data_IF_916147104564
#
_entry.id   IF_916147104564
#
_cell.length_a   1.000
_cell.length_b   1.000
_cell.length_c   1.000
_cell.angle_alpha   90.00
_cell.angle_beta   90.00
_cell.angle_gamma   90.00
#
_symmetry.space_group_name_H-M   'P 1'
#
loop_
_entity.id
_entity.type
_entity.pdbx_description
1 polymer ?
#
# COMPACT_ATOMS: atom_id res chain seq x y z
N UNK A 1 -2.81 -9.81 20.90
CA UNK A 1 -2.03 -8.94 20.83
C UNK A 1 -2.41 -8.23 19.27
N UNK A 2 -3.30 -7.68 19.60
CA UNK A 2 -3.82 -6.64 18.06
C UNK A 2 -2.61 -6.09 17.59
N UNK A 3 -1.62 -6.30 16.36
CA UNK A 3 -0.65 -5.71 15.93
C UNK A 3 -1.85 -4.83 14.93
N UNK A 4 -2.20 -3.81 15.63
CA UNK A 4 -3.25 -3.23 14.60
C UNK A 4 -2.41 -1.76 14.25
N UNK A 5 -1.43 -2.32 13.17
CA UNK A 5 -1.10 -1.65 11.84
C UNK A 5 -2.53 -0.61 11.85
N UNK A 6 -2.82 0.31 12.12
CA UNK A 6 -3.39 1.26 11.94
C UNK A 6 -2.82 1.91 10.86
N UNK A 7 -2.81 1.08 9.60
CA UNK A 7 -2.15 1.95 7.90
C UNK A 7 -2.63 3.38 8.01
N UNK A 8 -2.49 4.33 8.92
CA UNK A 8 -3.02 6.01 8.96
C UNK A 8 -3.29 6.13 7.32
N UNK A 9 -3.21 5.76 6.30
CA UNK A 9 -3.40 6.24 5.34
C UNK A 9 -4.59 5.62 4.52
N UNK A 10 -4.92 4.33 4.92
CA UNK A 10 -5.97 3.56 4.76
C UNK A 10 -7.11 3.89 5.87
N UNK A 11 -6.86 3.61 6.66
CA UNK A 11 -7.97 4.70 7.74
C UNK A 11 -8.61 6.13 7.27
N UNK A 12 -7.65 6.98 6.62
CA UNK A 12 -7.46 8.34 6.04
C UNK A 12 -8.62 7.70 4.74
N UNK A 13 -7.65 7.26 3.91
CA UNK A 13 -8.79 6.75 2.68
C UNK A 13 -9.96 6.58 2.75
N UNK A 14 -10.48 5.81 3.79
CA UNK A 14 -11.52 5.42 4.23
C UNK A 14 -12.56 6.41 4.42
N UNK A 15 -11.93 6.66 5.27
CA UNK A 15 -12.67 8.25 6.16
C UNK A 15 -13.38 9.66 5.11
N UNK A 16 -12.89 9.24 4.04
CA UNK A 16 -12.68 10.30 2.83
C UNK A 16 -13.09 9.66 1.57
N UNK A 17 -13.27 8.71 1.49
CA UNK A 17 -13.93 7.78 0.62
C UNK A 17 -13.04 8.05 -0.69
N UNK A 18 -11.54 8.14 -0.49
CA UNK A 18 -10.77 8.14 -1.67
C UNK A 18 -10.04 6.82 -1.84
N UNK A 19 -9.51 7.06 -3.27
CA UNK A 19 -8.29 6.49 -3.54
C UNK A 19 -7.03 6.46 -3.15
N UNK A 20 -6.14 5.56 -3.20
CA UNK A 20 -4.71 5.90 -3.15
C UNK A 20 -3.90 5.54 -4.30
N UNK A 21 -3.07 6.71 -4.31
CA UNK A 21 -2.20 6.73 -5.58
C UNK A 21 -0.63 6.73 -4.68
N UNK A 22 0.03 5.98 -5.62
CA UNK A 22 1.64 6.00 -5.12
C UNK A 22 2.40 5.29 -5.92
N UNK A 23 3.86 5.92 -5.82
CA UNK A 23 4.94 5.17 -6.48
C UNK A 23 5.21 3.78 -6.28
N UNK A 24 5.62 3.20 -7.50
CA UNK A 24 5.97 1.46 -7.14
C UNK A 24 7.32 2.08 -5.95
N UNK A 25 6.95 1.45 -4.62
CA UNK A 25 8.29 1.50 -3.62
C UNK A 25 8.88 0.17 -3.23
N UNK A 26 10.20 0.67 -3.07
CA UNK A 26 10.93 -1.02 -2.30
C UNK A 26 11.19 -1.33 -3.70
N UNK A 27 11.79 -0.59 -4.47
CA UNK A 27 12.60 -1.10 -5.87
C UNK A 27 13.77 -0.31 -6.19
N UNK A 28 14.75 -1.54 -5.79
CA UNK A 28 16.15 -0.44 -6.32
C UNK A 28 17.25 -1.14 -5.68
N UNK A 29 18.54 -0.60 -6.17
CA UNK A 29 20.00 -1.06 -6.38
C UNK A 29 19.97 -1.48 -4.34
N UNK A 30 19.35 -1.02 -3.30
CA UNK A 30 19.55 -1.39 -1.68
C UNK A 30 18.47 -2.02 -1.10
N UNK A 31 17.42 -1.44 -1.98
CA UNK A 31 15.97 -1.47 -1.36
C UNK A 31 14.90 -2.22 -1.70
N UNK A 32 14.75 -3.07 -0.99
CA UNK A 32 13.89 -4.10 -1.65
C UNK A 32 13.21 -5.07 -2.54
N UNK A 33 12.63 -6.19 -2.73
CA UNK A 33 12.06 -6.52 -4.40
C UNK A 33 10.58 -6.64 -4.12
N UNK A 34 10.08 -6.05 -5.21
CA UNK A 34 8.89 -5.64 -5.16
C UNK A 34 7.92 -6.88 -4.95
N UNK A 35 8.76 -8.10 -5.19
CA UNK A 35 7.69 -9.13 -5.19
C UNK A 35 7.51 -9.68 -3.53
N UNK A 36 8.47 -8.70 -2.55
CA UNK A 36 8.03 -8.47 -0.96
C UNK A 36 7.33 -7.65 -0.71
N UNK A 37 6.81 -6.58 -1.59
CA UNK A 37 6.12 -5.27 -1.41
C UNK A 37 4.85 -5.51 -1.55
N UNK A 38 4.44 -6.62 -2.64
CA UNK A 38 3.35 -5.89 -2.98
C UNK A 38 2.13 -6.83 -2.28
N UNK A 39 2.74 -8.11 -1.66
CA UNK A 39 1.86 -8.77 -0.57
C UNK A 39 1.56 -8.36 0.10
N UNK A 40 2.73 -7.44 0.91
CA UNK A 40 2.36 -6.42 2.16
C UNK A 40 0.84 -5.09 1.76
N UNK A 41 1.13 -4.65 0.36
CA UNK A 41 0.29 -3.89 -0.57
C UNK A 41 -1.33 -4.42 -0.32
N UNK A 42 -1.30 -5.92 -0.93
CA UNK A 42 -2.65 -6.47 -0.59
C UNK A 42 -3.02 -6.87 0.02
N UNK A 43 -2.20 -7.33 0.81
CA UNK A 43 -2.84 -7.77 2.44
C UNK A 43 -3.43 -6.82 3.18
N UNK A 44 -2.90 -5.67 3.05
CA UNK A 44 -3.05 -4.52 4.31
C UNK A 44 -3.57 -3.46 3.84
N UNK A 45 -3.88 -3.05 2.32
CA UNK A 45 -4.96 -1.87 1.96
C UNK A 45 -5.52 -2.43 0.85
N UNK A 46 -5.37 -3.60 -0.03
CA UNK A 46 -6.53 -3.83 -0.74
C UNK A 46 -7.45 -4.58 -0.18
N UNK A 47 -7.19 -5.28 0.73
CA UNK A 47 -7.99 -6.61 1.48
C UNK A 47 -9.26 -5.39 2.48
N UNK A 48 -9.02 -3.82 2.66
CA UNK A 48 -9.51 -3.04 3.43
C UNK A 48 -11.00 -2.47 2.45
N UNK A 49 -10.94 -2.84 0.85
CA UNK A 49 -11.89 -2.21 0.16
C UNK A 49 -11.43 -0.22 -0.11
N UNK A 50 -10.40 -0.37 -0.10
CA UNK A 50 -9.51 0.77 -0.75
C UNK A 50 -8.91 0.37 -2.04
N UNK A 51 -9.79 1.37 -2.86
CA UNK A 51 -9.37 1.07 -4.45
C UNK A 51 -6.85 1.45 -3.97
N UNK A 52 -6.13 1.04 -5.02
CA UNK A 52 -4.79 1.28 -5.11
C UNK A 52 -4.38 1.27 -6.42
N UNK A 53 -3.47 2.38 -6.43
CA UNK A 53 -3.13 2.36 -8.23
C UNK A 53 -1.64 2.41 -7.91
N UNK A 54 -0.86 1.88 -8.15
CA UNK A 54 0.66 1.95 -8.63
C UNK A 54 0.99 2.44 -9.39
N UNK A 55 1.71 3.29 -9.53
CA UNK A 55 2.61 3.86 -11.02
C UNK A 55 3.81 3.31 -10.92
N UNK A 56 4.47 2.33 -12.05
CA UNK A 56 5.75 2.55 -12.29
C UNK A 56 6.52 3.44 -13.22
N UNK A 57 7.29 4.46 -13.14
CA UNK A 57 7.99 5.34 -14.15
C UNK A 57 8.70 4.72 -14.96
N UNK A 58 9.63 3.37 -14.86
CA UNK A 58 10.75 2.73 -15.66
C UNK A 58 9.34 2.98 -17.59
#
# INVERSE_FOLDING_TARGET
>A
MDWGIYLTVVDYAQEKSASIHMPRIGCGFVSGHWEEIEPIITGSVVSKDVEVFVYDLD
#
